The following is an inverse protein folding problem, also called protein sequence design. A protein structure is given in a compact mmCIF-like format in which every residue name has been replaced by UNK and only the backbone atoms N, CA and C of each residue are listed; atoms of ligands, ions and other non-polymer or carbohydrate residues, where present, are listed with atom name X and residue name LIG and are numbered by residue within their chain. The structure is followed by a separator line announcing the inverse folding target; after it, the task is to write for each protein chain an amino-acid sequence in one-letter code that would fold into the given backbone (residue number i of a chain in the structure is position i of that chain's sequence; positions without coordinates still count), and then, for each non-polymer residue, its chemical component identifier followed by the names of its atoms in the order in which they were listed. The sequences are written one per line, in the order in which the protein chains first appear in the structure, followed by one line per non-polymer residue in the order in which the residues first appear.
data_IF_753051259170
#
_entry.id   IF_753051259170
#
_cell.length_a   1.000
_cell.length_b   1.000
_cell.length_c   1.000
_cell.angle_alpha   90.00
_cell.angle_beta   90.00
_cell.angle_gamma   90.00
#
_symmetry.space_group_name_H-M   'P 1'
#
loop_
_entity.id
_entity.type
_entity.pdbx_description
1 polymer ?
#
# COMPACT_ATOMS: atom_id res chain seq x y z
N UNK A 1 12.41 -30.78 42.60
CA UNK A 1 11.33 -31.45 41.42
C UNK A 1 10.25 -29.92 40.56
N UNK A 2 10.06 -29.05 41.91
CA UNK A 2 9.23 -28.02 41.03
C UNK A 2 10.35 -26.77 39.69
N UNK A 3 11.75 -26.58 40.12
CA UNK A 3 12.45 -26.18 39.58
C UNK A 3 12.27 -26.50 38.12
N UNK A 4 12.94 -28.11 38.49
CA UNK A 4 13.17 -28.63 37.17
C UNK A 4 12.27 -28.61 36.07
N UNK A 5 11.06 -28.27 36.61
CA UNK A 5 9.36 -28.25 35.56
C UNK A 5 9.66 -27.10 34.91
N UNK A 6 9.84 -26.03 35.47
CA UNK A 6 10.06 -24.57 35.63
C UNK A 6 11.26 -24.23 34.20
N UNK A 7 12.00 -24.67 34.53
CA UNK A 7 13.28 -24.72 33.45
C UNK A 7 12.88 -25.81 32.28
N UNK A 8 12.25 -26.91 32.22
CA UNK A 8 11.45 -27.37 30.99
C UNK A 8 10.50 -26.95 30.09
N UNK A 9 9.44 -26.20 31.10
CA UNK A 9 8.55 -24.98 30.32
C UNK A 9 9.07 -24.39 30.04
N UNK A 10 10.13 -23.62 30.38
CA UNK A 10 10.06 -22.34 30.14
C UNK A 10 11.21 -22.33 28.94
N UNK A 11 12.16 -23.13 28.79
CA UNK A 11 12.70 -23.43 27.55
C UNK A 11 11.36 -24.33 26.19
N UNK A 12 10.19 -24.73 26.70
CA UNK A 12 9.69 -25.04 25.80
C UNK A 12 8.98 -24.05 25.27
N UNK A 13 8.75 -22.85 26.32
CA UNK A 13 7.90 -21.50 25.38
C UNK A 13 9.00 -20.65 24.79
N UNK A 14 10.33 -20.64 25.22
CA UNK A 14 11.51 -20.13 24.13
C UNK A 14 11.38 -20.96 22.96
N UNK A 15 11.53 -22.17 22.45
CA UNK A 15 11.19 -22.86 21.11
C UNK A 15 10.60 -22.68 20.59
N UNK A 16 8.97 -22.15 21.31
CA UNK A 16 7.86 -21.76 20.72
C UNK A 16 7.65 -20.37 19.91
N UNK A 17 8.25 -19.76 20.89
CA UNK A 17 8.78 -18.30 20.51
C UNK A 17 9.60 -17.84 19.21
N UNK A 18 10.94 -19.09 19.28
CA UNK A 18 11.85 -18.81 17.94
C UNK A 18 11.09 -19.33 16.75
N UNK A 19 10.04 -20.14 17.16
CA UNK A 19 9.29 -20.80 15.89
C UNK A 19 8.05 -20.55 15.02
N UNK A 20 7.87 -19.29 16.41
CA UNK A 20 6.84 -18.41 16.07
C UNK A 20 7.57 -17.31 15.28
N UNK A 21 8.33 -16.62 15.67
CA UNK A 21 9.65 -15.53 14.58
C UNK A 21 9.86 -15.92 13.40
N UNK A 22 10.44 -17.20 13.54
CA UNK A 22 11.06 -18.09 12.54
C UNK A 22 10.09 -18.09 11.07
N UNK A 23 8.90 -18.53 11.40
CA UNK A 23 7.92 -19.30 10.87
C UNK A 23 7.40 -18.33 9.27
N UNK A 24 7.55 -17.02 9.27
CA UNK A 24 6.91 -16.37 8.59
C UNK A 24 8.05 -16.46 7.34
N UNK A 25 9.45 -16.40 8.12
CA UNK A 25 10.57 -16.44 7.04
C UNK A 25 10.54 -17.36 6.41
N UNK A 26 10.60 -18.49 7.02
CA UNK A 26 10.50 -19.44 6.20
C UNK A 26 9.49 -20.26 5.33
N UNK A 27 8.16 -19.50 5.23
CA UNK A 27 7.19 -19.95 4.22
C UNK A 27 7.43 -19.05 3.12
N UNK A 28 8.36 -17.35 3.89
CA UNK A 28 8.65 -16.76 2.26
C UNK A 28 9.80 -17.13 1.74
N UNK A 29 10.78 -17.87 2.67
CA UNK A 29 12.06 -18.74 1.12
C UNK A 29 11.47 -19.74 0.93
N UNK A 30 10.56 -20.44 1.03
CA UNK A 30 9.59 -20.94 0.04
C UNK A 30 8.96 -21.28 -0.76
N UNK A 31 8.10 -19.79 -0.87
CA UNK A 31 7.42 -19.44 -1.80
C UNK A 31 8.34 -19.01 -2.80
N UNK A 32 9.32 -18.17 -2.63
CA UNK A 32 10.46 -17.68 -3.92
C UNK A 32 10.75 -19.14 -4.67
N UNK A 33 11.20 -20.25 -4.06
CA UNK A 33 11.04 -21.38 -4.95
C UNK A 33 9.47 -21.87 -5.56
N UNK A 34 8.54 -21.76 -5.30
CA UNK A 34 7.18 -21.88 -5.91
C UNK A 34 7.39 -21.20 -7.34
N UNK A 35 6.98 -22.12 -8.32
CA UNK A 35 7.00 -21.96 -9.65
C UNK A 35 5.91 -20.48 -10.04
N UNK A 36 5.76 -19.41 -9.29
CA UNK A 36 4.88 -18.24 -9.87
C UNK A 36 5.17 -18.13 -11.46
N UNK A 37 4.39 -18.54 -12.14
CA UNK A 37 4.20 -17.59 -13.80
C UNK A 37 4.01 -16.12 -13.53
N UNK A 38 5.16 -15.35 -13.57
CA UNK A 38 4.90 -13.89 -13.82
C UNK A 38 4.96 -14.06 -15.20
N UNK A 39 3.43 -14.02 -15.49
CA UNK A 39 2.41 -13.79 -16.83
C UNK A 39 3.00 -12.43 -17.09
N UNK A 40 3.95 -12.43 -18.14
CA UNK A 40 4.65 -11.06 -18.74
C UNK A 40 3.53 -10.53 -20.11
N UNK A 41 3.12 -9.64 -20.05
CA UNK A 41 1.96 -8.95 -20.66
C UNK A 41 3.01 -8.99 -22.30
N UNK A 42 2.81 -10.21 -23.11
CA UNK A 42 3.28 -10.08 -24.28
C UNK A 42 2.51 -8.96 -25.28
N UNK A 43 1.68 -9.09 -25.29
CA UNK A 43 0.68 -7.69 -25.95
C UNK A 43 0.06 -6.36 -25.50
N UNK A 44 0.61 -5.78 -26.56
CA UNK A 44 0.07 -4.05 -25.67
C UNK A 44 -1.60 -3.75 -26.31
N UNK A 45 -2.12 -4.87 -27.11
CA UNK A 45 -3.02 -4.77 -28.08
C UNK A 45 -4.30 -4.77 -27.32
N UNK A 46 -4.22 -5.64 -26.08
CA UNK A 46 -5.33 -6.29 -25.50
C UNK A 46 -5.20 -6.26 -24.27
N UNK A 47 -6.61 -5.52 -23.71
CA UNK A 47 -7.25 -4.98 -22.63
C UNK A 47 -7.43 -6.55 -21.54
N UNK A 48 -6.15 -6.72 -21.11
CA UNK A 48 -6.10 -8.26 -20.08
C UNK A 48 -6.10 -7.14 -18.69
N UNK A 49 -7.23 -7.82 -17.51
CA UNK A 49 -6.77 -7.25 -16.13
C UNK A 49 -5.56 -7.96 -15.74
N UNK A 50 -4.31 -7.80 -15.32
CA UNK A 50 -3.44 -8.00 -14.65
C UNK A 50 -4.22 -8.52 -13.42
N UNK A 51 -3.48 -10.03 -13.16
CA UNK A 51 -3.77 -10.73 -12.48
C UNK A 51 -3.25 -10.00 -11.18
N UNK A 52 -4.16 -9.83 -9.69
CA UNK A 52 -3.76 -9.11 -8.50
C UNK A 52 -2.38 -9.31 -8.10
N UNK A 53 -1.32 -8.59 -8.42
CA UNK A 53 -0.18 -8.60 -8.11
C UNK A 53 0.00 -10.45 -7.57
N UNK A 54 0.81 -10.89 -7.48
CA UNK A 54 0.86 -12.39 -7.00
C UNK A 54 2.29 -12.20 -6.38
N UNK A 55 3.00 -11.57 -6.37
CA UNK A 55 3.76 -11.00 -5.40
C UNK A 55 3.38 -10.97 -3.79
N UNK A 56 3.31 -12.06 -2.99
CA UNK A 56 3.06 -11.97 -1.51
C UNK A 56 4.28 -11.51 -0.95
N UNK A 57 4.09 -10.40 -1.05
CA UNK A 57 4.69 -8.93 0.28
C UNK A 57 4.00 -9.15 1.62
N UNK A 58 4.79 -10.03 2.52
CA UNK A 58 4.78 -10.17 3.67
C UNK A 58 4.99 -8.60 4.73
N UNK A 59 5.16 -7.58 4.22
CA UNK A 59 5.17 -6.52 4.59
C UNK A 59 4.80 -5.11 3.90
N UNK A 60 3.41 -5.35 3.82
CA UNK A 60 2.87 -4.09 3.04
C UNK A 60 2.22 -3.72 4.98
N UNK A 61 2.21 -3.83 6.09
CA UNK A 61 1.80 -3.26 7.09
C UNK A 61 2.99 -2.47 7.99
N UNK A 62 3.26 -0.85 7.68
CA UNK A 62 4.13 -0.21 8.36
C UNK A 62 4.04 -0.79 10.10
N UNK A 63 5.17 -1.31 10.44
CA UNK A 63 5.92 -1.63 11.71
C UNK A 63 5.56 -0.47 12.34
N UNK A 64 6.12 0.45 11.65
CA UNK A 64 6.65 2.23 12.61
C UNK A 64 5.73 2.51 12.43
N UNK A 65 4.89 3.28 13.60
CA UNK A 65 4.61 4.45 13.59
C UNK A 65 5.66 5.72 13.66
N UNK A 66 5.97 6.43 12.64
CA UNK A 66 6.76 7.78 12.48
C UNK A 66 5.95 8.27 13.10
N UNK A 67 6.22 9.26 14.60
CA UNK A 67 5.15 9.95 15.04
C UNK A 67 5.94 11.34 14.61
N UNK A 68 4.77 12.16 13.71
CA UNK A 68 5.09 13.48 13.15
C UNK A 68 4.71 14.13 14.48
N UNK A 69 6.00 15.31 14.86
CA UNK A 69 5.82 16.27 15.52
C UNK A 69 6.02 17.05 15.13
N UNK A 70 5.10 17.48 15.13
CA UNK A 70 4.31 19.44 14.78
C UNK A 70 5.07 19.67 15.46
N UNK A 71 6.44 20.75 15.58
CA UNK A 71 6.78 21.75 15.57
C UNK A 71 6.25 22.91 15.97
N UNK A 72 6.06 22.96 17.59
CA UNK A 72 5.45 24.27 18.50
C UNK A 72 5.37 25.64 17.56
N UNK A 73 6.63 25.54 16.99
CA UNK A 73 6.43 26.66 16.72
C UNK A 73 6.80 27.38 14.80
N UNK A 74 5.74 26.63 14.79
CA UNK A 74 5.12 26.81 12.71
C UNK A 74 4.64 28.19 12.90
N UNK A 75 4.96 29.22 12.00
CA UNK A 75 4.82 30.03 11.31
C UNK A 75 3.84 29.96 10.23
N UNK A 76 2.04 29.58 10.46
CA UNK A 76 1.48 30.43 8.85
C UNK A 76 1.81 30.83 8.59
N UNK A 77 2.96 30.57 7.08
CA UNK A 77 2.45 32.23 5.92
C UNK A 77 0.83 32.43 5.89
N UNK A 78 0.50 33.40 5.77
CA UNK A 78 -0.49 33.69 5.83
C UNK A 78 -0.88 34.47 4.16
N UNK A 79 -1.36 33.28 3.51
CA UNK A 79 -1.27 33.75 2.04
C UNK A 79 -2.41 35.02 1.75
N UNK A 80 -1.54 36.37 1.82
CA UNK A 80 -2.39 37.26 1.18
C UNK A 80 -3.04 37.11 -0.38
N UNK A 81 -3.82 36.74 -0.71
CA UNK A 81 -4.33 36.58 -2.04
C UNK A 81 -4.29 37.85 -3.23
N UNK A 82 -3.10 37.97 -3.24
CA UNK A 82 -2.59 39.22 -4.10
C UNK A 82 -3.22 39.39 -5.59
N UNK A 83 -4.26 38.55 -5.84
CA UNK A 83 -4.34 38.41 -7.20
C UNK A 83 -6.14 39.07 -7.25
N UNK A 84 -6.38 39.43 -8.20
CA UNK A 84 -8.02 39.75 -8.61
C UNK A 84 -8.54 38.55 -9.09
N UNK A 85 -9.32 38.14 -8.57
CA UNK A 85 -10.16 37.24 -9.33
C UNK A 85 -10.52 37.53 -10.62
N UNK A 86 -10.15 36.61 -11.47
CA UNK A 86 -10.31 36.90 -13.01
C UNK A 86 -11.23 36.37 -13.46
N UNK A 87 -12.81 36.94 -13.76
CA UNK A 87 -13.64 36.33 -14.07
C UNK A 87 -13.03 35.88 -15.16
N UNK A 88 -13.30 34.40 -15.54
CA UNK A 88 -12.56 34.37 -16.90
C UNK A 88 -13.68 34.64 -18.25
N UNK A 89 -13.43 35.11 -18.66
CA UNK A 89 -14.41 35.03 -20.30
C UNK A 89 -13.79 34.49 -21.04
N UNK A 90 -13.47 33.25 -20.28
CA UNK A 90 -13.61 31.91 -21.30
C UNK A 90 -15.33 31.60 -21.33
N UNK A 91 -15.52 32.08 -22.37
CA UNK A 91 -17.02 31.48 -23.02
C UNK A 91 -16.59 30.17 -23.81
N UNK A 92 -16.74 29.03 -23.70
CA UNK A 92 -16.78 28.04 -24.70
C UNK A 92 -17.52 27.74 -25.52
N UNK A 93 -17.64 28.06 -26.43
CA UNK A 93 -18.12 28.19 -27.91
C UNK A 93 -19.15 27.14 -28.27
N UNK A 94 -18.88 25.86 -27.42
CA UNK A 94 -19.45 24.84 -27.40
C UNK A 94 -19.38 23.97 -26.24
N UNK A 95 -21.09 23.46 -25.85
CA UNK A 95 -20.68 23.04 -24.22
C UNK A 95 -19.78 21.40 -24.27
N UNK A 96 -19.50 20.86 -25.58
CA UNK A 96 -18.71 19.56 -25.88
C UNK A 96 -17.23 20.65 -25.50
N UNK A 97 -16.61 19.47 -24.25
CA UNK A 97 -15.23 19.79 -23.78
C UNK A 97 -14.89 18.14 -24.44
N UNK A 98 -14.02 18.03 -25.49
CA UNK A 98 -13.16 16.35 -25.21
C UNK A 98 -12.34 16.29 -24.11
N UNK A 99 -12.90 15.40 -23.12
CA UNK A 99 -11.71 15.23 -21.72
C UNK A 99 -10.30 14.85 -22.52
N UNK A 100 -9.60 14.97 -22.32
CA UNK A 100 -7.89 14.38 -21.84
C UNK A 100 -8.33 12.80 -22.28
N UNK A 101 -9.36 12.38 -21.42
CA UNK A 101 -8.77 11.33 -20.76
C UNK A 101 -10.55 10.33 -20.90
N UNK A 102 -10.83 9.00 -20.94
CA UNK A 102 -12.12 8.38 -20.97
C UNK A 102 -12.51 8.37 -19.88
N UNK A 103 -13.69 8.63 -19.78
CA UNK A 103 -15.03 8.52 -18.74
C UNK A 103 -14.98 7.20 -18.39
N UNK A 104 -14.87 7.09 -17.26
CA UNK A 104 -14.95 5.32 -17.11
C UNK A 104 -16.39 5.31 -16.33
N UNK A 105 -17.02 4.17 -16.81
CA UNK A 105 -18.41 4.52 -16.66
C UNK A 105 -19.21 4.05 -15.41
N UNK A 106 -20.69 4.88 -14.91
CA UNK A 106 -20.98 4.62 -14.26
C UNK A 106 -20.74 3.55 -13.07
N UNK A 107 -20.10 4.12 -11.84
CA UNK A 107 -20.30 3.15 -10.43
C UNK A 107 -21.05 2.50 -10.71
N UNK A 108 -21.07 0.88 -10.11
CA UNK A 108 -21.90 -0.13 -10.52
C UNK A 108 -22.89 -0.15 -9.38
N UNK A 109 -22.76 0.47 -8.52
CA UNK A 109 -23.61 0.66 -6.96
C UNK A 109 -24.03 2.36 -7.32
N UNK A 110 -25.77 2.80 -7.81
CA UNK A 110 -26.15 3.79 -7.38
C UNK A 110 -27.70 3.03 -6.74
#
# INVERSE_FOLDING_TARGET
MQELKKHIIFKGFTVLLVLAILLPAAVKVAHVFENHKHETCIDKSTTHFHALDLECEFYKFKLTNHFFHIPENFNVLEVIENHEISTSQYFFLSPYQQLHFSLRGPPVFS
#
